data_IF_701300065446
#
_entry.id   IF_701300065446
#
_cell.length_a   1.000
_cell.length_b   1.000
_cell.length_c   1.000
_cell.angle_alpha   90.00
_cell.angle_beta   90.00
_cell.angle_gamma   90.00
#
_symmetry.space_group_name_H-M   'P 1'
#
loop_
_entity.id
_entity.type
_entity.pdbx_description
1 polymer ?
#
# COMPACT_ATOMS: atom_id res chain seq x y z
N UNK A 1 -31.30 -16.86 24.97
CA UNK A 1 -30.34 -17.35 24.36
C UNK A 1 -29.46 -16.23 23.67
N UNK A 2 -28.82 -15.16 23.42
CA UNK A 2 -28.42 -14.01 22.78
C UNK A 2 -27.80 -14.67 21.94
N UNK A 3 -27.97 -14.52 20.21
CA UNK A 3 -27.76 -14.83 19.19
C UNK A 3 -26.33 -13.63 19.02
N UNK A 4 -24.69 -13.97 19.04
CA UNK A 4 -23.83 -13.71 19.29
C UNK A 4 -23.92 -13.63 17.62
N UNK A 5 -24.19 -12.76 17.04
CA UNK A 5 -23.71 -12.45 15.31
C UNK A 5 -22.42 -12.60 15.20
N UNK A 6 -21.78 -13.53 15.11
CA UNK A 6 -20.28 -13.44 14.61
C UNK A 6 -20.44 -13.04 13.22
N UNK A 7 -20.45 -11.63 12.90
CA UNK A 7 -19.76 -11.14 11.96
C UNK A 7 -18.62 -11.99 11.57
N UNK A 8 -18.56 -12.11 10.45
CA UNK A 8 -17.46 -12.81 9.67
C UNK A 8 -16.80 -11.51 8.87
N UNK A 9 -15.42 -11.02 9.57
CA UNK A 9 -14.86 -10.03 9.24
C UNK A 9 -15.25 -9.92 7.60
N UNK A 10 -15.12 -8.69 7.45
CA UNK A 10 -15.98 -8.48 6.13
C UNK A 10 -14.43 -8.36 5.07
N UNK A 11 -14.67 -9.12 4.63
CA UNK A 11 -13.77 -9.84 3.21
C UNK A 11 -13.94 -8.51 2.80
N UNK A 12 -12.85 -8.04 2.21
CA UNK A 12 -11.99 -7.05 1.41
C UNK A 12 -11.59 -7.82 -0.40
N UNK A 13 -12.07 -7.09 -1.46
CA UNK A 13 -11.14 -7.69 -2.27
C UNK A 13 -9.99 -6.95 -2.92
N UNK A 14 -9.94 -5.76 -2.41
CA UNK A 14 -8.88 -4.95 -2.33
C UNK A 14 -8.40 -4.36 -1.06
N UNK A 15 -7.26 -4.06 -0.87
CA UNK A 15 -6.54 -3.06 -0.06
C UNK A 15 -6.09 -2.17 -0.64
N UNK A 16 -6.27 -0.50 -0.51
CA UNK A 16 -5.26 0.56 -1.00
C UNK A 16 -4.90 1.24 -0.41
N UNK A 17 -3.53 0.48 -0.62
CA UNK A 17 -2.06 1.69 0.51
C UNK A 17 -2.27 2.82 -0.69
N UNK A 18 -1.93 3.74 0.25
CA UNK A 18 -1.64 5.05 -0.40
C UNK A 18 -1.13 6.47 0.58
N UNK A 19 -0.19 7.37 0.24
CA UNK A 19 -0.29 8.35 0.77
C UNK A 19 -1.12 9.52 -0.09
N UNK A 20 -1.83 9.89 1.61
CA UNK A 20 -2.74 11.03 0.74
C UNK A 20 -2.50 12.30 0.67
N UNK A 21 -1.50 12.96 1.25
CA UNK A 21 -1.30 13.94 1.00
C UNK A 21 -0.71 14.23 -0.67
N UNK A 22 -0.11 12.76 -1.40
CA UNK A 22 0.14 12.90 -2.27
C UNK A 22 -0.70 12.69 -3.42
N UNK A 23 -1.57 11.89 -3.42
CA UNK A 23 -2.32 11.53 -3.88
C UNK A 23 -3.93 11.58 -3.79
N UNK A 24 -4.60 11.93 -3.07
CA UNK A 24 -5.86 11.66 -2.58
C UNK A 24 -6.66 12.20 -3.46
N UNK A 25 -6.64 13.41 -3.51
CA UNK A 25 -7.33 14.45 -4.78
C UNK A 25 -7.16 14.00 -6.59
N UNK A 26 -6.16 13.36 -6.84
CA UNK A 26 -5.83 12.71 -7.87
C UNK A 26 -6.25 11.12 -8.51
N UNK A 27 -5.05 10.79 -8.58
CA UNK A 27 -4.81 9.61 -8.50
C UNK A 27 -5.93 8.48 -7.64
N UNK A 28 -5.89 8.16 -6.48
CA UNK A 28 -6.43 7.63 -5.66
C UNK A 28 -8.04 8.07 -6.31
N UNK A 29 -8.97 9.01 -6.13
CA UNK A 29 -10.16 9.44 -5.95
C UNK A 29 -10.66 8.48 -7.13
N UNK A 30 -9.99 8.62 -8.31
CA UNK A 30 -10.45 7.88 -9.63
C UNK A 30 -10.22 6.60 -9.26
N UNK A 31 -9.07 5.82 -9.08
CA UNK A 31 -8.69 4.46 -8.78
C UNK A 31 -10.20 3.80 -7.44
N UNK A 32 -10.24 4.23 -6.76
CA UNK A 32 -11.28 3.95 -5.87
C UNK A 32 -12.42 4.42 -6.33
N UNK A 33 -13.21 5.15 -7.01
CA UNK A 33 -13.86 5.30 -7.79
C UNK A 33 -14.63 4.09 -8.83
N UNK A 34 -13.42 3.93 -9.63
CA UNK A 34 -13.24 2.53 -10.72
C UNK A 34 -13.22 1.52 -9.90
N UNK A 35 -13.10 1.33 -8.75
CA UNK A 35 -13.03 -0.22 -8.08
C UNK A 35 -14.08 -0.19 -7.52
N UNK A 36 -14.55 0.83 -7.24
CA UNK A 36 -16.35 0.68 -6.69
C UNK A 36 -17.77 0.26 -7.73
N UNK A 37 -17.43 1.08 -8.89
CA UNK A 37 -18.23 0.95 -10.06
C UNK A 37 -18.06 -0.33 -10.23
N UNK A 38 -16.74 -1.07 -9.99
CA UNK A 38 -17.60 -2.70 -10.58
C UNK A 38 -17.34 -3.76 -9.61
N UNK A 39 -17.65 -3.00 -8.43
CA UNK A 39 -18.30 -3.99 -7.12
C UNK A 39 -17.27 -4.59 -6.48
N UNK A 40 -16.10 -4.36 -6.63
CA UNK A 40 -14.87 -4.53 -5.72
C UNK A 40 -15.14 -4.09 -4.53
N UNK A 41 -14.90 -4.52 -3.17
CA UNK A 41 -14.92 -3.91 -1.95
C UNK A 41 -13.43 -3.74 -1.86
N UNK A 42 -13.40 -2.20 -1.54
CA UNK A 42 -12.38 -1.73 -1.22
C UNK A 42 -11.93 -0.72 -0.15
N UNK A 43 -11.05 -1.82 0.99
CA UNK A 43 -10.66 -0.95 2.17
C UNK A 43 -9.77 0.19 1.10
N UNK A 44 -9.69 1.28 1.76
CA UNK A 44 -9.31 2.71 1.43
C UNK A 44 -8.67 3.22 2.41
N UNK A 45 -7.24 2.54 2.81
CA UNK A 45 -6.22 3.25 4.05
C UNK A 45 -5.84 4.69 3.44
N UNK A 46 -6.15 5.69 4.17
CA UNK A 46 -6.29 7.24 4.11
C UNK A 46 -5.62 7.83 4.97
N UNK A 47 -4.43 7.24 5.28
CA UNK A 47 -3.18 7.57 5.86
C UNK A 47 -2.97 8.79 6.78
N UNK A 48 -3.43 10.15 6.01
CA UNK A 48 -4.25 11.30 6.77
C UNK A 48 -5.07 12.19 7.39
N UNK A 49 -6.13 10.97 6.95
CA UNK A 49 -7.02 11.26 7.77
C UNK A 49 -7.42 10.39 9.29
N UNK A 50 -6.49 9.30 9.08
CA UNK A 50 -6.77 8.57 10.35
C UNK A 50 -5.74 8.94 11.68
N UNK A 51 -5.40 10.14 11.88
CA UNK A 51 -5.52 10.65 12.99
C UNK A 51 -5.36 10.15 14.47
N UNK A 52 -4.67 8.89 14.81
CA UNK A 52 -4.24 8.48 16.04
C UNK A 52 -4.62 6.99 16.07
N UNK A 53 -5.02 6.27 14.85
CA UNK A 53 -5.06 4.68 14.85
C UNK A 53 -3.47 4.22 14.26
N UNK A 54 -2.60 4.28 15.83
CA UNK A 54 -1.76 3.24 15.83
C UNK A 54 -1.88 1.72 15.39
N UNK A 55 -2.05 1.50 14.20
CA UNK A 55 -2.36 0.02 12.99
C UNK A 55 -3.00 -0.80 14.03
N UNK A 56 -4.38 -0.01 13.58
CA UNK A 56 -5.25 -0.48 13.97
C UNK A 56 -5.43 -1.73 13.63
N UNK A 57 -6.35 -2.86 14.29
CA UNK A 57 -6.50 -4.06 14.22
C UNK A 57 -7.32 -4.51 12.89
N UNK A 58 -8.00 -3.48 12.40
CA UNK A 58 -8.44 -3.08 11.68
C UNK A 58 -7.78 -3.53 10.20
N UNK A 59 -6.69 -2.26 10.35
CA UNK A 59 -5.72 -2.26 9.19
C UNK A 59 -5.51 -3.81 8.78
N UNK A 60 -4.63 -4.40 9.98
CA UNK A 60 -4.44 -5.40 9.73
C UNK A 60 -5.09 -6.94 9.13
N UNK A 61 -6.49 -6.51 9.77
CA UNK A 61 -7.68 -7.64 9.54
C UNK A 61 -7.59 -7.22 7.31
N UNK A 62 -7.78 -5.89 7.28
CA UNK A 62 -7.92 -5.89 6.21
C UNK A 62 -6.87 -6.39 5.48
N UNK A 63 -5.98 -5.77 5.53
CA UNK A 63 -4.55 -7.02 5.03
C UNK A 63 -4.98 -8.01 4.80
N UNK A 64 -5.25 -9.10 5.60
CA UNK A 64 -4.94 -10.27 5.84
C UNK A 64 -6.18 -10.88 5.25
N UNK A 65 -7.50 -10.48 4.83
CA UNK A 65 -8.70 -10.52 4.10
C UNK A 65 -8.78 -10.10 2.72
N UNK A 66 -7.73 -9.38 2.23
CA UNK A 66 -8.07 -8.72 1.14
C UNK A 66 -6.97 -9.61 0.15
N UNK A 67 -7.58 -10.24 -0.64
CA UNK A 67 -7.00 -11.01 -2.14
C UNK A 67 -5.95 -10.17 -3.11
N UNK A 68 -5.95 -8.91 -3.14
CA UNK A 68 -4.89 -8.01 -3.82
C UNK A 68 -5.28 -6.51 -2.77
N UNK A 69 -3.49 -6.04 -2.70
CA UNK A 69 -3.31 -4.95 -2.54
C UNK A 69 -2.50 -4.73 -3.71
N UNK A 70 -3.13 -3.03 -3.69
CA UNK A 70 -2.70 -2.19 -4.61
C UNK A 70 -1.80 -0.75 -4.00
N UNK A 71 -0.73 -0.52 -4.19
CA UNK A 71 0.41 0.08 -3.52
C UNK A 71 0.40 1.20 -4.22
N UNK A 72 -0.01 2.56 -3.65
CA UNK A 72 0.65 3.62 -4.86
C UNK A 72 1.60 4.02 -4.18
N UNK A 73 3.04 4.14 -4.71
CA UNK A 73 4.32 4.60 -4.08
C UNK A 73 4.53 6.17 -4.77
N UNK A 74 4.05 7.29 -4.06
CA UNK A 74 4.14 8.74 -4.85
C UNK A 74 5.56 8.71 -4.15
N UNK A 75 6.56 10.42 -4.28
CA UNK A 75 7.54 10.63 -3.93
C UNK A 75 7.15 11.04 -2.42
N UNK A 76 6.40 11.31 -1.86
CA UNK A 76 6.60 11.38 0.07
C UNK A 76 6.29 10.12 0.77
N UNK A 77 5.54 9.13 0.00
CA UNK A 77 5.48 7.59 0.91
C UNK A 77 6.56 7.42 1.50
N UNK A 78 8.10 7.50 1.11
CA UNK A 78 8.66 6.86 2.28
C UNK A 78 9.06 7.70 2.85
N UNK A 79 8.63 9.01 3.22
CA UNK A 79 8.88 10.02 4.37
C UNK A 79 7.61 9.47 5.16
N UNK A 80 6.80 9.07 5.04
CA UNK A 80 5.91 8.51 6.44
C UNK A 80 6.63 7.17 7.32
N UNK A 81 6.57 7.04 7.98
CA UNK A 81 6.80 5.92 8.54
C UNK A 81 5.82 5.05 8.97
N UNK A 82 4.19 5.67 8.85
CA UNK A 82 3.04 5.05 8.78
C UNK A 82 2.70 4.27 7.48
N UNK A 83 3.17 4.80 6.29
CA UNK A 83 3.18 4.21 4.84
C UNK A 83 4.43 3.13 4.95
N UNK A 84 5.00 2.99 5.47
CA UNK A 84 6.00 2.16 5.57
C UNK A 84 6.08 1.13 6.49
N UNK A 85 5.60 1.31 7.99
CA UNK A 85 5.04 0.17 8.60
C UNK A 85 4.33 -0.65 7.88
N UNK A 86 3.13 0.11 6.98
CA UNK A 86 2.06 -0.62 6.49
C UNK A 86 2.65 -1.52 5.33
N UNK A 87 3.29 -0.85 5.05
CA UNK A 87 4.21 -2.07 3.25
C UNK A 87 4.98 -3.15 4.09
N UNK A 88 5.59 -2.98 5.11
CA UNK A 88 6.44 -4.11 5.66
C UNK A 88 4.96 -5.37 6.06
N UNK A 89 4.04 -4.81 6.84
CA UNK A 89 2.55 -5.78 6.78
C UNK A 89 1.97 -6.68 5.47
N UNK A 90 1.87 -5.34 4.33
CA UNK A 90 1.66 -5.73 3.35
C UNK A 90 2.36 -7.20 2.09
N UNK A 91 3.96 -6.66 2.79
CA UNK A 91 5.13 -7.50 1.87
C UNK A 91 5.52 -8.44 2.70
N UNK A 92 5.09 -8.88 4.18
CA UNK A 92 4.86 -9.81 4.94
C UNK A 92 3.80 -10.89 4.59
N UNK A 93 2.78 -10.63 4.32
CA UNK A 93 1.18 -10.94 3.94
C UNK A 93 1.48 -11.59 2.63
N UNK A 94 2.24 -10.85 1.88
CA UNK A 94 2.82 -11.11 -0.24
C UNK A 94 3.89 -12.42 0.26
N UNK A 95 4.69 -12.48 1.49
CA UNK A 95 5.86 -13.39 1.36
C UNK A 95 5.02 -14.70 1.73
N UNK A 96 4.06 -14.87 2.47
CA UNK A 96 2.95 -15.65 3.49
C UNK A 96 1.89 -16.06 1.93
N UNK A 97 2.11 -16.12 1.10
CA UNK A 97 1.35 -15.83 -0.10
C UNK A 97 -0.29 -15.60 0.28
N UNK A 98 -0.75 -15.16 1.14
CA UNK A 98 -2.05 -14.50 1.44
C UNK A 98 -2.95 -13.24 0.74
N UNK A 99 -1.74 -12.23 -0.28
CA UNK A 99 -2.03 -11.39 -0.55
C UNK A 99 -1.20 -10.65 -1.83
N UNK A 100 -2.17 -10.79 -3.12
CA UNK A 100 -0.96 -10.25 -4.61
C UNK A 100 -1.00 -8.90 -4.19
N UNK A 101 0.40 -8.46 -4.35
CA UNK A 101 0.88 -7.08 -4.51
C UNK A 101 0.84 -6.56 -5.74
N UNK A 102 -0.12 -5.18 -5.76
CA UNK A 102 0.03 -4.98 -7.74
C UNK A 102 0.98 -3.31 -7.19
N UNK A 103 1.99 -2.74 -7.10
CA UNK A 103 2.45 -1.76 -7.32
C UNK A 103 2.86 -0.79 -8.36
N UNK A 104 2.03 0.42 -7.99
CA UNK A 104 1.88 1.54 -8.58
C UNK A 104 2.67 3.05 -8.43
N UNK A 105 3.87 2.99 -9.21
CA UNK A 105 4.55 4.02 -9.15
C UNK A 105 3.88 5.22 -9.79
N UNK A 106 3.88 6.79 -8.93
CA UNK A 106 3.72 7.53 -9.31
C UNK A 106 4.25 8.51 -9.27
N UNK A 107 4.82 9.24 -9.93
CA UNK A 107 6.02 9.94 -10.36
C UNK A 107 7.44 9.55 -9.59
N UNK A 108 7.16 8.60 -9.57
CA UNK A 108 8.85 7.79 -8.58
C UNK A 108 8.96 6.82 -9.65
N UNK A 109 10.51 6.97 -9.80
CA UNK A 109 10.96 5.92 -10.44
C UNK A 109 11.18 4.57 -9.74
N UNK A 110 11.18 3.13 -10.03
CA UNK A 110 11.19 2.34 -9.07
C UNK A 110 12.57 1.94 -8.65
N UNK A 111 13.82 2.62 -9.53
CA UNK A 111 15.13 2.13 -9.01
C UNK A 111 15.60 3.11 -8.14
N UNK A 112 14.80 4.49 -7.75
CA UNK A 112 15.42 5.17 -6.91
C UNK A 112 14.46 4.47 -5.59
N UNK A 113 13.60 3.47 -5.58
CA UNK A 113 13.41 3.07 -4.30
C UNK A 113 13.93 1.62 -4.00
N UNK A 114 14.32 0.77 -5.07
CA UNK A 114 15.15 -0.26 -5.33
C UNK A 114 16.89 0.22 -4.59
N UNK A 115 17.09 1.43 -5.09
CA UNK A 115 18.79 1.46 -4.51
C UNK A 115 18.81 2.41 -3.28
N UNK A 116 17.17 3.22 -2.80
CA UNK A 116 17.13 3.99 -1.86
C UNK A 116 18.21 5.42 -2.61
N UNK A 117 18.03 5.69 -3.28
CA UNK A 117 19.09 6.93 -4.03
C UNK A 117 18.25 7.97 -4.34
N UNK A 118 18.40 9.58 -4.10
CA UNK A 118 17.90 10.77 -4.64
C UNK A 118 17.16 11.09 -3.60
N UNK A 119 16.07 11.42 -3.41
CA UNK A 119 15.01 11.72 -2.45
C UNK A 119 14.61 10.62 -1.25
N UNK A 120 14.70 9.57 -1.72
CA UNK A 120 14.27 7.75 -1.28
C UNK A 120 15.51 8.05 0.13
N UNK A 121 16.66 8.30 -0.83
CA UNK A 121 18.29 8.41 0.74
C UNK A 121 17.80 10.00 1.91
N UNK A 122 17.54 10.56 1.62
CA UNK A 122 17.68 11.74 2.44
C UNK A 122 16.38 11.80 3.03
N UNK A 123 15.21 10.95 2.68
CA UNK A 123 14.32 10.25 3.49
C UNK A 123 14.19 9.38 4.56
N UNK A 124 15.15 8.15 3.93
CA UNK A 124 15.82 7.35 5.22
C UNK A 124 16.65 7.79 6.17
N UNK A 125 17.72 9.17 5.88
CA UNK A 125 18.29 9.38 6.87
C UNK A 125 17.55 10.27 8.13
N UNK A 126 16.56 10.98 7.45
CA UNK A 126 15.73 10.85 8.69
C UNK A 126 15.00 10.34 9.78
N UNK A 127 14.86 9.29 9.27
CA UNK A 127 14.16 7.70 9.85
C UNK A 127 15.37 7.31 10.70
N UNK A 128 16.60 7.46 10.24
CA UNK A 128 17.84 7.07 11.28
C UNK A 128 17.91 7.90 12.20
N UNK A 129 17.57 9.04 12.26
CA UNK A 129 17.53 10.11 13.48
C UNK A 129 16.50 10.18 14.43
N UNK A 130 15.75 9.26 14.11
CA UNK A 130 14.15 8.94 14.95
C UNK A 130 13.76 7.62 15.23
N UNK A 131 14.09 6.84 14.51
CA UNK A 131 13.74 5.37 14.87
C UNK A 131 14.60 4.52 15.04
N UNK A 132 14.54 3.15 15.61
CA UNK A 132 15.60 2.75 15.90
C UNK A 132 16.05 1.59 14.38
N UNK A 133 17.11 0.84 14.57
CA UNK A 133 17.50 0.45 12.92
C UNK A 133 17.24 -0.72 12.68
N UNK A 134 16.18 -1.55 13.46
CA UNK A 134 15.68 -2.56 13.10
C UNK A 134 14.19 -2.04 12.58
N UNK A 135 13.60 -1.03 13.15
CA UNK A 135 12.45 -0.51 12.20
C UNK A 135 13.04 -0.17 10.74
N UNK A 136 14.31 0.60 10.76
CA UNK A 136 14.45 1.20 9.25
C UNK A 136 14.90 0.40 8.49
N UNK A 137 15.73 -0.83 8.71
CA UNK A 137 15.71 -1.74 8.34
C UNK A 137 14.71 -2.75 7.20
N UNK A 138 13.92 -2.77 8.28
CA UNK A 138 12.60 -3.57 7.83
C UNK A 138 11.83 -2.55 7.02
N UNK A 139 11.36 -1.36 7.22
CA UNK A 139 11.13 -0.74 6.02
C UNK A 139 11.85 -0.35 4.60
N UNK A 140 13.42 -0.83 4.61
CA UNK A 140 13.97 -0.07 3.67
C UNK A 140 13.92 -1.70 2.87
N UNK A 141 13.78 -2.94 3.73
CA UNK A 141 13.68 -4.39 2.78
C UNK A 141 12.67 -4.13 1.93
N UNK A 142 11.41 -3.20 2.56
CA UNK A 142 9.81 -3.74 2.13
C UNK A 142 9.64 -2.77 0.73
N UNK A 143 10.42 -1.53 0.95
CA UNK A 143 10.49 -0.79 -0.24
C UNK A 143 11.34 -1.51 -1.44
N UNK A 144 12.20 -2.21 -1.01
CA UNK A 144 13.09 -2.99 -2.10
C UNK A 144 12.45 -4.43 -2.86
N UNK A 145 11.96 -4.97 -1.62
CA UNK A 145 10.56 -5.92 -2.18
C UNK A 145 9.73 -5.20 -3.21
N UNK A 146 9.17 -4.32 -2.65
CA UNK A 146 7.97 -3.88 -3.53
C UNK A 146 8.90 -3.17 -5.05
N UNK A 147 9.59 -2.77 -5.25
CA UNK A 147 10.42 -2.16 -6.21
C UNK A 147 10.40 -3.53 -7.18
N UNK A 148 10.63 -4.81 -7.05
CA UNK A 148 11.32 -6.51 -7.29
C UNK A 148 10.35 -6.53 -7.38
N UNK A 149 9.03 -6.63 -7.61
CA UNK A 149 7.72 -6.44 -7.71
C UNK A 149 7.45 -5.86 -9.40
N UNK A 150 7.31 -7.09 -10.26
CA UNK A 150 6.89 -6.11 -11.21
C UNK A 150 5.75 -5.24 -11.31
N UNK A 151 6.26 -4.11 -11.06
CA UNK A 151 4.93 -2.53 -11.45
C UNK A 151 4.91 -2.20 -12.18
N UNK A 152 4.02 -1.00 -12.72
CA UNK A 152 3.99 -0.38 -13.62
C UNK A 152 4.55 1.57 -13.21
N UNK A 153 5.00 1.80 -13.83
CA UNK A 153 5.00 3.43 -13.91
C UNK A 153 4.04 3.90 -14.75
N UNK A 154 3.74 4.83 -13.96
CA UNK A 154 2.78 6.25 -13.45
C UNK A 154 2.47 6.66 -15.38
N UNK A 155 3.18 6.52 -16.29
CA UNK A 155 3.10 7.01 -17.53
C UNK A 155 2.29 6.11 -18.42
N UNK A 156 1.96 4.12 -17.94
CA UNK A 156 1.16 3.49 -18.68
C UNK A 156 0.00 2.52 -17.47
N UNK A 157 -0.25 3.13 -16.26
CA UNK A 157 -0.95 2.46 -15.65
C UNK A 157 -2.53 2.20 -15.72
N UNK A 158 -2.98 2.86 -16.85
CA UNK A 158 -4.32 2.77 -16.96
C UNK A 158 -4.36 1.64 -17.92
N UNK A 159 -3.40 1.52 -18.94
CA UNK A 159 -3.69 0.45 -20.01
C UNK A 159 -3.28 -1.30 -19.08
N UNK A 160 -2.75 -1.04 -18.15
CA UNK A 160 -2.08 -2.33 -17.70
C UNK A 160 -2.38 -2.28 -16.38
N UNK A 161 -3.09 -1.47 -15.47
CA UNK A 161 -4.24 -2.05 -14.89
C UNK A 161 -6.10 -2.45 -15.27
N UNK A 162 -6.20 -2.18 -16.43
CA UNK A 162 -7.17 -2.74 -17.21
C UNK A 162 -7.18 -3.93 -17.80
N UNK A 163 -5.50 -4.57 -17.80
CA UNK A 163 -5.18 -5.80 -17.65
C UNK A 163 -5.14 -6.82 -16.85
N UNK A 164 -4.92 -5.80 -15.47
CA UNK A 164 -4.51 -6.66 -14.54
C UNK A 164 -6.08 -6.87 -13.63
N UNK A 165 -6.95 -6.00 -14.39
CA UNK A 165 -8.66 -5.96 -13.98
C UNK A 165 -8.98 -7.25 -14.73
N UNK A 166 -9.02 -7.38 -15.89
CA UNK A 166 -9.36 -8.09 -16.51
C UNK A 166 -9.26 -10.37 -15.83
N UNK A 167 -7.53 -10.23 -16.00
CA UNK A 167 -6.97 -11.59 -15.38
C UNK A 167 -7.58 -11.66 -14.10
N UNK A 168 -7.93 -10.83 -12.86
CA UNK A 168 -7.69 -10.99 -11.79
C UNK A 168 -8.94 -10.78 -10.98
N UNK A 169 -9.96 -10.13 -12.15
CA UNK A 169 -11.53 -9.76 -11.27
C UNK A 169 -12.07 -10.50 -12.52
#
# INVERSE_FOLDING_TARGET
MLSSSLTCPQRYDVFLSFRGKDTRRTLISFLYKELTRTGLRTFKDDMDLEIGRRFSQDISIAIQTSKVAIVVVSVGYPDSGWCLDELVEIMDAERKGLIIVFPIFYDVEPSHLRRQIRKVAKQFKKHEEREDHQTVVSWRQALVNLADISGQCSRDWYLSFRVFFFFFF
#
